data_IF_098236794915
#
_entry.id   IF_098236794915
#
_cell.length_a   1.000
_cell.length_b   1.000
_cell.length_c   1.000
_cell.angle_alpha   90.00
_cell.angle_beta   90.00
_cell.angle_gamma   90.00
#
_symmetry.space_group_name_H-M   'P 1'
#
loop_
_entity.id
_entity.type
_entity.pdbx_description
1 polymer ?
#
# COMPACT_ATOMS: atom_id res chain seq x y z
N UNK A 1 0.94 17.74 -14.49
CA UNK A 1 0.53 16.70 -13.59
C UNK A 1 -0.67 16.51 -13.34
N UNK A 2 -1.66 15.50 -13.45
CA UNK A 2 -2.73 15.53 -12.58
C UNK A 2 -2.17 15.47 -11.25
N UNK A 3 -3.30 16.30 -9.82
CA UNK A 3 -2.90 16.05 -8.90
C UNK A 3 -3.16 14.82 -7.93
N UNK A 4 -3.77 15.27 -6.75
CA UNK A 4 -3.98 13.66 -5.68
C UNK A 4 -4.94 12.90 -6.53
N UNK A 5 -4.93 11.91 -6.62
CA UNK A 5 -5.66 10.57 -6.69
C UNK A 5 -5.66 9.68 -5.42
N UNK A 6 -7.28 9.49 -5.30
CA UNK A 6 -8.38 9.15 -3.31
C UNK A 6 -8.40 7.61 -4.43
N UNK A 7 -8.02 6.74 -4.37
CA UNK A 7 -8.00 4.92 -4.97
C UNK A 7 -9.36 4.78 -3.96
N UNK A 8 -10.45 4.54 -4.09
CA UNK A 8 -11.91 3.49 -3.34
C UNK A 8 -12.29 1.75 -4.03
N UNK A 9 -11.28 1.28 -3.67
CA UNK A 9 -11.46 0.03 -4.07
C UNK A 9 -13.27 -0.53 -3.29
N UNK A 10 -14.02 -1.06 -4.08
CA UNK A 10 -15.33 -1.31 -3.57
C UNK A 10 -15.98 -2.83 -4.02
N UNK A 11 -16.73 -3.54 -2.92
CA UNK A 11 -17.66 -4.44 -3.29
C UNK A 11 -18.82 -4.71 -2.25
N UNK A 12 -19.77 -4.58 -2.78
CA UNK A 12 -21.19 -4.47 -1.61
C UNK A 12 -20.88 -2.97 -0.32
N UNK A 13 -20.78 -2.14 -1.35
CA UNK A 13 -20.26 -1.26 -0.19
C UNK A 13 -21.44 0.16 -0.48
N UNK A 14 -22.50 -0.09 -1.08
CA UNK A 14 -23.52 0.92 -1.82
C UNK A 14 -23.97 1.86 -0.36
N UNK A 15 -24.18 1.15 0.56
CA UNK A 15 -24.30 2.06 1.80
C UNK A 15 -23.30 3.43 2.58
N UNK A 16 -21.98 3.18 2.52
CA UNK A 16 -20.84 3.94 2.39
C UNK A 16 -20.45 4.54 1.59
N UNK A 17 -20.29 3.94 0.09
CA UNK A 17 -19.73 5.17 -0.59
C UNK A 17 -19.77 6.12 -1.13
N UNK A 18 -21.14 7.03 -0.73
CA UNK A 18 -21.73 8.69 -1.63
C UNK A 18 -20.99 9.16 0.08
N UNK A 19 -21.17 8.75 1.14
CA UNK A 19 -20.55 9.18 2.35
C UNK A 19 -18.94 9.37 2.51
N UNK A 20 -18.80 8.52 1.32
CA UNK A 20 -16.82 8.16 1.79
C UNK A 20 -16.75 9.69 0.64
N UNK A 21 -16.83 9.04 -0.61
CA UNK A 21 -16.93 9.80 -1.63
C UNK A 21 -16.89 11.81 -1.02
N UNK A 22 -18.19 11.91 -0.48
CA UNK A 22 -18.23 13.18 -0.39
C UNK A 22 -17.00 13.39 0.98
N UNK A 23 -16.48 12.85 1.96
CA UNK A 23 -15.89 13.05 3.31
C UNK A 23 -14.32 13.37 2.49
N UNK A 24 -14.16 12.89 1.54
CA UNK A 24 -12.68 12.97 0.91
C UNK A 24 -12.51 13.82 -0.16
N UNK A 25 -13.80 14.29 -0.97
CA UNK A 25 -13.75 15.73 -1.91
C UNK A 25 -13.80 16.87 -0.45
N UNK A 26 -14.67 16.55 0.86
CA UNK A 26 -14.52 17.86 1.47
C UNK A 26 -12.92 18.27 2.36
N UNK A 27 -12.32 16.87 2.44
CA UNK A 27 -10.94 16.99 2.87
C UNK A 27 -9.78 17.64 2.41
N UNK A 28 -10.06 17.12 0.82
CA UNK A 28 -8.84 17.32 -0.19
C UNK A 28 -9.98 17.84 -1.62
N UNK A 29 -10.17 19.16 -1.37
CA UNK A 29 -11.12 19.51 -2.42
C UNK A 29 -10.07 19.34 -4.32
N UNK A 30 -9.26 19.49 -3.72
CA UNK A 30 -8.06 19.56 -4.97
C UNK A 30 -8.01 18.45 -5.96
N UNK A 31 -8.52 17.01 -5.05
CA UNK A 31 -8.37 15.31 -5.00
C UNK A 31 -9.10 14.85 -5.90
N UNK A 32 -8.75 13.57 -6.91
CA UNK A 32 -9.50 13.37 -7.87
C UNK A 32 -9.99 11.87 -6.98
N UNK A 33 -11.01 10.87 -7.16
CA UNK A 33 -11.48 9.91 -6.36
C UNK A 33 -11.23 8.70 -7.57
N UNK A 34 -10.70 8.03 -7.56
CA UNK A 34 -11.12 6.82 -8.23
C UNK A 34 -12.13 5.55 -7.92
N UNK A 35 -13.09 5.67 -7.53
CA UNK A 35 -13.99 4.20 -7.45
C UNK A 35 -13.36 3.40 -8.04
N UNK A 36 -13.44 1.83 -7.83
CA UNK A 36 -12.60 0.58 -8.23
C UNK A 36 -13.75 -0.25 -8.22
N UNK A 37 -14.35 -0.88 -9.19
CA UNK A 37 -16.11 -1.36 -8.79
C UNK A 37 -15.87 -2.91 -8.76
N UNK A 38 -15.73 -3.57 -8.31
CA UNK A 38 -15.44 -5.37 -8.04
C UNK A 38 -16.67 -6.26 -8.64
N UNK A 39 -17.40 -5.94 -9.55
CA UNK A 39 -18.70 -6.39 -9.77
C UNK A 39 -19.49 -6.65 -9.07
N UNK A 40 -19.99 -5.39 -7.76
CA UNK A 40 -20.87 -5.22 -6.89
C UNK A 40 -22.33 -5.54 -7.41
N UNK A 41 -22.83 -6.81 -6.76
CA UNK A 41 -24.25 -6.81 -7.07
C UNK A 41 -25.43 -5.97 -6.77
N UNK A 42 -25.00 -4.86 -5.68
CA UNK A 42 -26.17 -4.61 -4.59
C UNK A 42 -26.20 -3.01 -5.36
N UNK A 43 -25.62 -2.73 -6.51
CA UNK A 43 -25.78 -1.57 -7.33
C UNK A 43 -25.10 -0.47 -6.68
N UNK A 44 -23.64 -0.87 -6.13
CA UNK A 44 -22.17 -0.02 -6.10
C UNK A 44 -21.78 0.31 -7.03
N UNK A 45 -22.02 -0.47 -7.88
CA UNK A 45 -21.51 0.33 -9.61
C UNK A 45 -22.20 1.47 -10.14
N UNK A 46 -23.49 1.11 -10.28
CA UNK A 46 -24.27 2.27 -10.88
C UNK A 46 -24.50 3.59 -10.00
N UNK A 47 -24.54 3.47 -8.34
CA UNK A 47 -23.66 4.75 -7.45
C UNK A 47 -22.79 5.32 -7.69
N UNK A 48 -21.96 4.79 -8.10
CA UNK A 48 -20.32 5.35 -8.50
C UNK A 48 -20.50 5.92 -10.26
N UNK A 49 -21.38 5.47 -10.82
CA UNK A 49 -21.77 6.17 -12.03
C UNK A 49 -22.47 7.25 -12.44
N UNK A 50 -22.86 7.40 -11.18
CA UNK A 50 -24.22 8.42 -10.38
C UNK A 50 -23.20 9.53 -10.01
N UNK A 51 -22.48 9.24 -9.01
CA UNK A 51 -21.02 10.22 -8.41
C UNK A 51 -20.63 10.72 -9.46
N UNK A 52 -19.68 9.95 -10.22
CA UNK A 52 -19.49 10.55 -11.60
C UNK A 52 -19.55 11.79 -12.74
N UNK A 53 -20.86 11.21 -12.59
CA UNK A 53 -22.23 12.32 -13.74
C UNK A 53 -22.14 13.43 -13.03
N UNK A 54 -21.92 13.65 -11.41
CA UNK A 54 -22.35 14.56 -10.86
C UNK A 54 -21.36 15.49 -10.21
N UNK A 55 -19.83 14.50 -10.33
CA UNK A 55 -18.57 15.51 -9.83
C UNK A 55 -17.71 15.19 -10.90
N UNK A 56 -17.03 16.05 -11.66
CA UNK A 56 -16.19 15.57 -12.74
C UNK A 56 -14.75 14.94 -12.39
N UNK A 57 -14.62 15.13 -10.91
CA UNK A 57 -13.67 14.89 -10.16
C UNK A 57 -13.52 13.26 -9.38
N UNK A 58 -15.20 12.64 -10.05
CA UNK A 58 -14.88 11.61 -9.48
C UNK A 58 -14.64 10.58 -11.10
N UNK A 59 -13.81 9.71 -10.66
CA UNK A 59 -13.70 8.16 -11.72
C UNK A 59 -14.24 7.33 -11.51
N UNK A 60 -14.75 6.78 -11.96
CA UNK A 60 -15.25 4.89 -11.78
C UNK A 60 -13.97 3.68 -12.60
N UNK A 61 -14.01 3.01 -12.21
CA UNK A 61 -13.08 1.78 -12.68
C UNK A 61 -13.86 0.32 -12.78
N UNK A 62 -14.90 -0.20 -13.61
CA UNK A 62 -15.85 -1.05 -13.04
C UNK A 62 -14.66 -2.44 -13.77
N UNK A 63 -14.47 -3.35 -13.11
CA UNK A 63 -13.60 -4.71 -13.03
C UNK A 63 -14.68 -5.68 -13.09
N UNK A 64 -14.08 -6.67 -14.26
CA UNK A 64 -14.96 -7.32 -14.81
C UNK A 64 -15.27 -8.83 -14.16
N UNK A 65 -14.06 -8.94 -13.28
CA UNK A 65 -13.74 -10.36 -12.76
C UNK A 65 -13.41 -9.93 -11.06
N UNK A 66 -13.71 -10.56 -9.99
CA UNK A 66 -13.65 -10.11 -8.55
C UNK A 66 -12.37 -11.17 -8.21
N UNK A 67 -11.45 -10.49 -8.37
CA UNK A 67 -10.39 -10.76 -8.01
C UNK A 67 -9.54 -10.65 -6.60
N UNK A 68 -10.16 -10.41 -5.86
CA UNK A 68 -9.59 -9.85 -4.53
C UNK A 68 -9.02 -8.19 -4.54
N UNK A 69 -8.83 -8.09 -3.08
CA UNK A 69 -8.32 -6.21 -2.98
C UNK A 69 -7.45 -6.08 -3.51
N UNK A 70 -5.80 -7.42 -3.64
CA UNK A 70 -4.44 -6.48 -3.85
C UNK A 70 -4.82 -6.63 -5.49
N UNK A 71 -5.67 -7.25 -6.34
CA UNK A 71 -5.86 -7.10 -7.82
C UNK A 71 -6.34 -5.57 -8.17
N UNK A 72 -7.84 -5.27 -6.96
CA UNK A 72 -7.90 -4.03 -7.40
C UNK A 72 -7.26 -3.04 -7.21
N UNK A 73 -6.35 -2.78 -6.21
CA UNK A 73 -5.63 -1.99 -6.26
C UNK A 73 -4.39 -1.64 -7.33
N UNK A 74 -4.11 -3.07 -7.73
CA UNK A 74 -2.82 -3.33 -8.72
C UNK A 74 -3.36 -2.48 -10.07
N UNK A 75 -4.64 -2.88 -10.46
CA UNK A 75 -5.32 -2.18 -11.51
C UNK A 75 -5.34 -0.29 -11.53
N UNK A 76 -5.89 -0.46 -10.30
CA UNK A 76 -6.10 1.27 -10.11
C UNK A 76 -4.45 2.00 -10.09
N UNK A 77 -3.95 1.27 -9.26
CA UNK A 77 -2.22 1.87 -9.75
C UNK A 77 -1.66 2.18 -10.71
N UNK A 78 -2.35 0.94 -11.87
CA UNK A 78 -1.75 1.28 -13.44
C UNK A 78 -2.33 2.08 -13.79
N UNK A 79 -4.09 2.27 -13.56
CA UNK A 79 -4.45 3.72 -14.13
C UNK A 79 -3.94 5.09 -13.72
N UNK A 80 -3.74 4.77 -12.75
CA UNK A 80 -3.21 5.95 -11.87
C UNK A 80 -2.27 6.81 -12.33
N UNK A 81 -1.18 5.72 -12.80
CA UNK A 81 0.23 6.12 -13.01
C UNK A 81 0.12 6.63 -14.53
N UNK A 82 -0.84 5.47 -15.38
CA UNK A 82 -1.12 6.10 -16.69
C UNK A 82 -1.72 7.30 -17.18
N UNK A 83 -2.42 8.30 -15.95
CA UNK A 83 -3.10 8.98 -16.29
C UNK A 83 -2.49 10.17 -15.48
N UNK A 84 -1.15 10.26 -14.95
CA UNK A 84 -0.38 10.64 -14.50
C UNK A 84 -0.39 11.39 -13.17
N UNK A 85 -0.83 10.66 -12.55
CA UNK A 85 -1.82 10.87 -10.58
C UNK A 85 0.04 11.09 -9.81
N UNK A 86 -0.26 12.20 -9.32
CA UNK A 86 1.00 11.70 -8.08
C UNK A 86 0.63 13.10 -7.23
N UNK A 87 0.30 12.67 -5.78
CA UNK A 87 0.63 11.76 -5.23
C UNK A 87 -0.41 10.55 -5.13
N UNK A 88 -0.79 9.10 -5.24
CA UNK A 88 -1.56 8.17 -5.41
C UNK A 88 -2.12 7.83 -3.61
N UNK A 89 -3.39 7.53 -3.80
CA UNK A 89 -4.21 7.05 -1.75
C UNK A 89 -4.65 6.04 -1.71
N UNK A 90 -4.48 4.94 -1.02
CA UNK A 90 -5.27 4.00 -0.61
C UNK A 90 -5.84 4.54 0.34
N UNK A 91 -7.13 4.24 0.31
CA UNK A 91 -8.68 4.33 1.03
C UNK A 91 -9.46 3.79 1.17
N UNK A 92 -10.00 2.58 1.78
CA UNK A 92 -10.79 2.01 1.85
C UNK A 92 -12.43 2.19 2.02
N UNK A 93 -13.40 1.96 1.59
CA UNK A 93 -14.79 2.25 1.66
C UNK A 93 -15.68 2.08 2.84
N UNK A 94 -15.46 1.38 3.75
CA UNK A 94 -16.11 0.91 5.01
C UNK A 94 -16.06 2.36 6.00
N UNK A 95 -15.66 3.33 4.97
CA UNK A 95 -15.73 4.61 6.88
C UNK A 95 -14.41 3.89 7.80
N UNK A 96 -14.03 3.47 8.02
CA UNK A 96 -13.09 2.73 8.78
C UNK A 96 -11.23 3.80 8.96
N UNK A 97 -11.25 4.23 7.51
CA UNK A 97 -10.44 4.97 7.59
C UNK A 97 -11.09 6.33 7.14
N UNK A 98 -10.69 7.70 8.20
CA UNK A 98 -11.10 8.64 8.33
C UNK A 98 -10.57 9.46 7.20
N UNK A 99 -11.47 10.18 6.26
CA UNK A 99 -11.16 10.97 5.59
C UNK A 99 -10.37 12.33 5.48
N UNK A 100 -10.90 12.61 6.68
CA UNK A 100 -10.23 14.25 7.42
C UNK A 100 -9.09 13.96 8.20
N UNK A 101 -8.25 12.68 8.22
CA UNK A 101 -6.94 12.78 8.05
C UNK A 101 -6.20 12.34 6.82
N UNK A 102 -6.22 12.45 5.89
CA UNK A 102 -5.82 12.72 4.11
C UNK A 102 -4.89 13.80 4.28
N UNK A 103 -5.36 14.99 4.56
CA UNK A 103 -4.44 16.27 4.63
C UNK A 103 -2.99 15.71 5.27
N UNK A 104 -2.85 14.97 6.63
CA UNK A 104 -1.93 14.82 7.21
C UNK A 104 -1.30 13.56 6.90
N UNK A 105 -1.64 12.96 5.93
CA UNK A 105 -0.49 11.88 5.17
C UNK A 105 -0.05 12.87 3.95
N UNK A 106 -0.94 13.29 3.43
CA UNK A 106 -0.39 14.39 2.11
C UNK A 106 0.63 14.94 2.65
N UNK A 107 0.56 16.03 3.56
CA UNK A 107 1.44 16.98 4.30
C UNK A 107 2.26 16.39 4.67
N UNK A 108 2.78 15.15 5.30
CA UNK A 108 3.90 14.33 5.59
C UNK A 108 4.48 13.98 4.10
N UNK A 109 3.95 13.23 3.43
CA UNK A 109 4.78 12.82 1.93
C UNK A 109 4.99 14.12 1.37
N UNK A 110 5.11 15.33 1.33
CA UNK A 110 5.54 16.85 0.94
C UNK A 110 6.72 16.85 2.03
N UNK A 111 6.87 16.34 3.25
CA UNK A 111 8.31 16.48 3.90
C UNK A 111 9.37 15.67 3.53
N UNK A 112 10.78 16.49 4.40
CA UNK A 112 11.98 15.40 3.87
C UNK A 112 11.35 13.95 5.47
N UNK A 113 12.30 13.18 4.95
CA UNK A 113 12.47 12.26 6.38
C UNK A 113 13.50 12.80 7.49
N UNK A 114 14.13 11.58 8.11
CA UNK A 114 14.68 12.11 9.47
C UNK A 114 16.21 12.29 8.65
N UNK A 115 16.51 11.73 6.94
CA UNK A 115 18.21 11.94 6.95
C UNK A 115 17.94 13.18 6.12
N UNK A 116 16.12 13.86 6.22
CA UNK A 116 16.55 15.07 4.90
C UNK A 116 16.27 14.54 3.70
N UNK A 117 16.25 13.05 3.43
CA UNK A 117 15.94 12.59 2.15
C UNK A 117 14.29 12.92 1.75
N UNK A 118 13.74 12.62 0.49
CA UNK A 118 12.46 12.24 0.05
C UNK A 118 11.45 11.11 0.59
N UNK A 119 10.43 11.61 1.06
CA UNK A 119 9.55 10.15 1.50
C UNK A 119 8.64 10.07 0.15
N UNK A 120 8.89 8.61 0.01
CA UNK A 120 8.27 8.08 -1.06
C UNK A 120 7.04 7.31 -0.37
N UNK A 121 6.93 6.20 0.35
CA UNK A 121 5.55 6.65 1.10
C UNK A 121 5.45 6.93 2.28
N UNK A 122 3.73 7.04 2.36
CA UNK A 122 3.00 7.54 3.75
C UNK A 122 2.26 6.46 4.49
N UNK A 123 2.24 6.11 5.38
CA UNK A 123 1.52 4.92 5.74
C UNK A 123 0.39 5.21 7.08
N UNK A 124 -0.66 5.60 7.54
CA UNK A 124 -1.54 5.90 8.35
C UNK A 124 -1.52 4.65 9.15
N UNK A 125 -1.35 4.35 10.31
CA UNK A 125 -0.62 3.91 11.70
C UNK A 125 -1.79 3.74 12.78
N UNK A 126 -1.42 3.00 13.23
CA UNK A 126 -2.50 3.06 14.69
C UNK A 126 -1.73 2.71 15.59
N UNK A 127 -0.71 2.20 15.39
CA UNK A 127 0.39 1.53 16.31
C UNK A 127 1.70 2.43 16.82
N UNK A 128 1.57 3.77 16.41
CA UNK A 128 2.82 4.39 16.87
C UNK A 128 2.22 5.56 17.74
N UNK A 129 2.69 6.34 18.51
CA UNK A 129 2.59 7.20 19.50
C UNK A 129 1.38 8.19 18.58
N UNK A 130 -0.25 8.75 19.37
CA UNK A 130 -1.08 9.17 18.74
C UNK A 130 -2.11 8.29 17.40
N UNK A 131 -1.59 7.35 17.40
CA UNK A 131 -2.72 6.47 16.91
C UNK A 131 -2.89 5.79 17.85
N UNK A 132 -4.63 5.40 17.05
CA UNK A 132 -5.81 4.71 17.91
C UNK A 132 -6.72 3.58 17.02
N UNK A 133 -7.23 3.30 17.83
CA UNK A 133 -8.47 2.34 17.50
C UNK A 133 -9.47 2.65 18.05
N UNK A 134 -10.96 2.68 17.41
CA UNK A 134 -12.33 2.76 17.82
C UNK A 134 -13.23 1.52 17.72
N UNK A 135 -13.93 1.30 18.90
CA UNK A 135 -15.05 0.03 18.74
C UNK A 135 -13.90 -1.44 18.58
N UNK A 136 -13.22 -1.70 18.08
CA UNK A 136 -12.34 -2.95 17.71
C UNK A 136 -12.80 -4.13 18.98
N UNK A 137 -12.85 -5.21 18.43
CA UNK A 137 -12.89 -6.09 19.55
C UNK A 137 -11.41 -6.64 20.03
N UNK A 138 -10.97 -6.85 21.34
CA UNK A 138 -10.18 -6.61 21.82
C UNK A 138 -8.53 -7.74 21.21
N UNK A 139 -9.27 -8.93 21.30
CA UNK A 139 -8.70 -9.98 20.17
C UNK A 139 -8.64 -9.64 18.60
N UNK A 140 -9.11 -9.20 18.26
CA UNK A 140 -8.97 -7.91 16.50
C UNK A 140 -7.58 -7.19 16.85
N UNK A 141 -7.61 -6.20 17.85
CA UNK A 141 -6.64 -5.45 17.92
C UNK A 141 -5.36 -6.40 18.01
N UNK A 142 -5.50 -7.80 19.41
CA UNK A 142 -4.37 -8.27 19.28
C UNK A 142 -4.20 -9.36 18.00
N UNK A 143 -4.47 -9.56 17.36
CA UNK A 143 -3.98 -10.39 15.88
C UNK A 143 -3.46 -9.07 15.29
N UNK A 144 -3.95 -8.15 14.88
CA UNK A 144 -3.35 -6.89 14.44
C UNK A 144 -2.08 -6.31 14.44
N UNK A 145 -2.15 -6.47 16.23
CA UNK A 145 -0.93 -6.01 16.63
C UNK A 145 0.57 -7.24 16.08
N UNK A 146 -0.29 -8.51 16.67
CA UNK A 146 0.97 -9.59 16.44
C UNK A 146 1.12 -9.24 14.86
N UNK A 147 0.20 -10.05 13.55
CA UNK A 147 0.15 -10.14 12.37
C UNK A 147 1.73 -8.62 12.25
N UNK A 148 1.41 -7.32 12.54
CA UNK A 148 2.81 -6.08 12.00
C UNK A 148 3.73 -6.57 12.96
N UNK A 149 3.65 -6.69 13.98
CA UNK A 149 4.72 -7.12 15.10
C UNK A 149 5.60 -8.59 14.65
N UNK A 150 5.34 -9.38 13.75
CA UNK A 150 5.70 -10.82 12.67
C UNK A 150 6.41 -10.60 11.72
N UNK A 151 5.26 -9.60 10.93
CA UNK A 151 5.73 -9.08 9.34
C UNK A 151 7.18 -8.47 9.65
N UNK A 152 7.16 -7.36 10.60
CA UNK A 152 8.58 -6.77 10.69
C UNK A 152 9.74 -7.21 11.11
N UNK A 153 9.45 -8.58 12.10
CA UNK A 153 10.47 -9.32 12.48
C UNK A 153 11.18 -10.19 11.67
N UNK A 154 10.00 -10.63 10.43
CA UNK A 154 10.58 -11.62 9.33
C UNK A 154 11.13 -11.18 7.92
N UNK A 155 10.39 -9.99 7.86
CA UNK A 155 10.72 -9.27 6.82
C UNK A 155 11.87 -7.91 7.11
N UNK A 156 12.16 -7.96 8.60
CA UNK A 156 13.41 -6.51 8.86
C UNK A 156 12.30 -5.17 8.44
N UNK A 157 11.51 -5.11 8.87
CA UNK A 157 10.65 -3.62 8.11
C UNK A 157 10.47 -2.86 9.43
N UNK A 158 11.08 -1.67 9.38
CA UNK A 158 10.83 -0.52 10.53
C UNK A 158 9.34 0.19 10.82
N UNK A 159 8.60 -0.39 9.75
CA UNK A 159 7.04 0.02 9.75
C UNK A 159 6.69 -0.48 11.16
N UNK A 160 5.55 0.30 12.08
CA UNK A 160 4.93 -0.62 13.15
C UNK A 160 3.50 -1.03 13.05
N UNK A 161 3.15 -0.41 11.56
CA UNK A 161 1.68 -1.01 11.19
C UNK A 161 1.62 -1.47 9.86
N UNK A 162 2.62 -2.39 9.97
CA UNK A 162 2.33 -3.67 8.63
C UNK A 162 1.21 -3.77 7.71
N UNK A 163 0.15 -3.88 8.31
CA UNK A 163 -0.93 -4.28 7.87
C UNK A 163 -2.04 -3.18 7.89
N UNK A 164 -1.49 -1.76 7.70
CA UNK A 164 -2.55 -0.71 7.39
C UNK A 164 -3.05 -0.34 6.06
N UNK A 165 -3.98 -0.04 5.83
CA UNK A 165 -4.19 0.15 4.27
C UNK A 165 -4.37 1.70 3.84
N UNK A 166 -4.31 1.99 4.68
CA UNK A 166 -4.17 3.90 4.55
C UNK A 166 -2.97 4.24 4.39
N UNK A 167 -2.81 4.21 3.24
CA UNK A 167 -1.03 5.00 2.29
C UNK A 167 -1.68 6.19 1.16
N UNK A 168 -0.51 7.08 1.38
CA UNK A 168 0.28 8.13 0.09
C UNK A 168 1.37 7.24 0.16
N UNK A 169 1.41 7.53 -1.56
CA UNK A 169 2.61 6.54 -2.59
C UNK A 169 2.87 8.05 -3.27
N UNK A 170 4.14 8.41 -4.14
CA UNK A 170 4.30 9.49 -4.62
C UNK A 170 4.14 8.16 -6.25
N UNK A 171 3.89 8.67 -6.85
CA UNK A 171 4.18 7.74 -8.53
C UNK A 171 5.09 6.89 -8.71
N UNK A 172 6.22 7.53 -8.86
CA UNK A 172 7.82 7.25 -8.81
C UNK A 172 7.98 6.42 -8.25
N UNK A 173 7.45 6.47 -6.54
CA UNK A 173 7.66 5.18 -5.75
C UNK A 173 7.06 4.05 -6.42
N UNK A 174 5.94 4.14 -6.49
CA UNK A 174 4.89 2.90 -7.05
C UNK A 174 5.34 2.36 -8.23
N UNK A 175 6.10 2.80 -8.94
CA UNK A 175 6.85 2.54 -10.39
C UNK A 175 8.16 1.45 -9.96
N UNK A 176 9.09 2.30 -8.80
CA UNK A 176 10.07 1.22 -8.47
C UNK A 176 9.75 0.33 -7.53
N UNK A 177 8.53 0.16 -7.08
CA UNK A 177 7.92 -1.14 -6.37
C UNK A 177 7.94 -2.49 -7.72
N UNK A 178 7.91 -1.98 -8.54
CA UNK A 178 7.31 -2.95 -9.81
C UNK A 178 5.87 -3.97 -9.21
N UNK A 179 5.33 -3.18 -9.63
CA UNK A 179 3.67 -3.97 -9.50
C UNK A 179 3.24 -5.46 -10.01
N UNK A 180 4.17 -5.81 -10.60
CA UNK A 180 4.29 -7.05 -11.55
C UNK A 180 4.14 -7.93 -10.68
N UNK A 181 5.18 -7.48 -9.61
CA UNK A 181 6.00 -8.50 -8.74
C UNK A 181 5.13 -8.84 -7.39
N UNK A 182 4.00 -7.79 -7.28
CA UNK A 182 3.39 -8.17 -6.34
C UNK A 182 1.60 -8.88 -6.44
N UNK A 183 2.00 -10.23 -6.13
CA UNK A 183 1.24 -11.34 -6.43
C UNK A 183 0.11 -11.69 -5.18
N UNK A 184 0.22 -11.18 -3.83
CA UNK A 184 -0.83 -11.17 -3.04
C UNK A 184 -2.16 -10.37 -3.50
N UNK A 185 -3.53 -11.23 -3.46
CA UNK A 185 -4.32 -11.18 -3.26
C UNK A 185 -5.50 -10.14 -2.74
N UNK A 186 -5.12 -11.13 -1.59
CA UNK A 186 -5.77 -10.68 -0.33
C UNK A 186 -5.09 -9.70 0.60
N UNK A 187 -5.18 -9.84 2.24
CA UNK A 187 -5.20 -8.89 3.03
C UNK A 187 -3.68 -8.79 3.55
N UNK A 188 -2.46 -10.13 2.94
CA UNK A 188 -1.40 -9.96 2.62
C UNK A 188 -1.33 -8.79 2.04
N UNK A 189 -1.79 -8.18 0.90
CA UNK A 189 -1.02 -7.35 0.10
C UNK A 189 -0.44 -5.98 0.45
N UNK A 190 -0.75 -5.87 1.72
CA UNK A 190 -0.03 -4.53 2.33
C UNK A 190 1.14 -4.76 2.75
N UNK A 191 1.07 -6.36 2.92
CA UNK A 191 2.74 -6.51 3.86
C UNK A 191 3.63 -6.52 2.37
N UNK A 192 2.94 -7.07 1.66
CA UNK A 192 3.89 -7.60 -0.17
C UNK A 192 4.53 -6.03 -0.50
N UNK A 193 3.29 -5.24 -0.99
CA UNK A 193 3.73 -3.68 -0.83
C UNK A 193 4.74 -3.58 -0.56
N UNK A 194 4.75 -3.25 1.47
CA UNK A 194 5.42 -2.60 2.16
C UNK A 194 6.71 -3.48 2.01
N UNK A 195 7.09 -4.68 1.87
CA UNK A 195 8.33 -5.84 1.60
C UNK A 195 9.12 -5.14 0.22
N UNK A 196 8.27 -5.45 -0.44
CA UNK A 196 8.61 -4.32 -2.34
C UNK A 196 9.50 -3.08 -1.86
N UNK A 197 8.19 -2.14 -0.94
CA UNK A 197 8.97 -0.83 -0.88
C UNK A 197 10.32 -1.00 -0.58
N UNK A 198 10.59 -1.76 0.58
CA UNK A 198 11.86 -2.25 1.15
C UNK A 198 13.19 -2.31 0.27
N UNK A 199 12.57 -3.59 -0.53
CA UNK A 199 13.26 -4.15 -1.16
C UNK A 199 14.04 -2.81 -2.40
N UNK A 200 12.97 -1.98 -2.71
CA UNK A 200 13.84 -0.77 -3.70
C UNK A 200 13.91 0.51 -3.33
N UNK A 201 14.12 0.46 -1.91
CA UNK A 201 14.83 1.10 -1.02
C UNK A 201 13.94 2.37 -0.81
N UNK A 202 12.66 2.44 -0.48
CA UNK A 202 12.06 3.63 -0.33
C UNK A 202 11.96 4.48 1.05
N UNK A 203 12.06 5.69 1.04
CA UNK A 203 11.72 6.12 2.35
C UNK A 203 10.30 5.77 2.42
N UNK A 204 9.74 4.94 4.08
CA UNK A 204 8.65 4.80 4.43
C UNK A 204 8.79 5.62 5.74
N UNK A 205 7.61 6.18 5.88
CA UNK A 205 6.75 7.05 7.21
C UNK A 205 5.54 6.36 7.75
N UNK A 206 5.38 6.88 8.71
CA UNK A 206 4.03 6.33 9.29
C UNK A 206 3.96 8.01 10.51
N UNK A 207 2.35 8.23 10.11
CA UNK A 207 1.71 9.77 10.67
C UNK A 207 0.72 8.70 11.45
N UNK A 208 0.69 9.49 12.87
CA UNK A 208 -0.33 8.13 13.77
C UNK A 208 -2.06 8.75 13.15
N UNK A 209 -2.81 7.83 13.13
CA UNK A 209 -4.16 7.74 12.83
C UNK A 209 -5.47 6.62 13.42
N UNK A 210 -6.67 7.41 13.34
CA UNK A 210 -7.25 6.62 14.25
C UNK A 210 -8.48 5.71 12.93
N UNK A 211 -8.30 4.78 13.51
CA UNK A 211 -9.33 3.66 13.14
C UNK A 211 -10.64 2.94 13.30
N UNK A 212 -11.83 3.17 12.36
CA UNK A 212 -12.76 3.26 13.26
C UNK A 212 -13.47 2.06 12.71
N UNK A 213 -14.16 0.60 13.72
CA UNK A 213 -14.71 0.12 13.04
C UNK A 213 -15.99 0.43 12.47
N UNK A 214 -15.84 -0.28 11.42
CA UNK A 214 -16.92 0.10 10.34
C UNK A 214 -18.39 -0.70 10.90
N UNK A 215 -18.91 0.52 10.87
CA UNK A 215 -20.82 0.40 11.29
C UNK A 215 -21.31 -0.41 9.97
N UNK A 216 -21.39 -0.66 9.06
CA UNK A 216 -22.14 -1.38 8.59
C UNK A 216 -21.15 -2.50 7.28
N UNK A 217 -22.10 -3.43 7.03
CA UNK A 217 -21.07 -4.06 6.12
C UNK A 217 -20.31 -5.46 7.13
N UNK A 218 -19.56 -6.53 6.58
CA UNK A 218 -18.90 -7.74 7.91
C UNK A 218 -17.63 -7.45 6.84
N UNK A 219 -16.88 -7.92 7.96
CA UNK A 219 -15.28 -8.42 7.89
C UNK A 219 -15.10 -9.76 7.12
N UNK A 220 -14.50 -9.47 6.01
CA UNK A 220 -14.14 -10.62 5.26
C UNK A 220 -12.66 -11.25 5.41
N UNK A 221 -12.40 -11.19 6.53
CA UNK A 221 -11.15 -11.68 7.56
C UNK A 221 -11.53 -13.24 7.92
N UNK A 222 -10.62 -13.84 7.74
CA UNK A 222 -10.79 -15.74 8.38
C UNK A 222 -9.60 -15.82 8.41
N UNK A 223 -9.67 -17.13 9.16
CA UNK A 223 -8.25 -17.63 9.51
C UNK A 223 -7.28 -18.27 8.78
N UNK A 224 -7.91 -18.50 7.82
CA UNK A 224 -7.14 -19.18 6.39
C UNK A 224 -6.87 -17.88 6.07
N UNK A 225 -7.38 -16.64 5.34
CA UNK A 225 -6.59 -15.89 5.05
C UNK A 225 -5.23 -15.31 5.98
N UNK A 226 -5.80 -15.17 6.84
CA UNK A 226 -4.42 -14.65 8.22
C UNK A 226 -3.05 -15.76 7.96
N UNK A 227 -3.52 -17.06 7.93
CA UNK A 227 -2.20 -18.38 8.00
C UNK A 227 -1.50 -18.31 6.31
N UNK A 228 -2.67 -17.83 5.44
CA UNK A 228 -2.24 -17.90 3.99
C UNK A 228 -0.89 -16.76 4.32
N UNK A 229 -1.21 -16.01 5.14
CA UNK A 229 -0.66 -14.00 5.03
C UNK A 229 0.95 -14.76 5.67
N UNK A 230 0.84 -15.11 6.81
CA UNK A 230 1.74 -16.13 7.61
C UNK A 230 3.14 -16.50 6.73
N UNK A 231 2.47 -17.81 6.59
CA UNK A 231 2.98 -18.50 5.09
C UNK A 231 3.79 -17.43 4.26
N UNK A 232 3.41 -17.10 3.61
CA UNK A 232 3.85 -15.76 2.77
C UNK A 232 5.13 -15.37 3.10
N UNK A 233 4.91 -14.61 4.16
CA UNK A 233 5.72 -13.71 5.14
C UNK A 233 6.63 -14.50 5.81
N UNK A 234 6.62 -15.73 6.00
CA UNK A 234 7.81 -16.46 6.19
C UNK A 234 8.32 -16.90 4.87
N UNK A 235 7.60 -17.19 3.71
CA UNK A 235 8.66 -17.57 2.97
C UNK A 235 9.52 -16.50 2.14
N UNK A 236 8.70 -15.20 1.96
CA UNK A 236 9.91 -13.69 2.03
C UNK A 236 11.12 -13.78 2.91
N UNK A 237 10.54 -13.65 3.93
CA UNK A 237 11.76 -13.73 5.17
C UNK A 237 12.78 -14.40 5.00
N UNK A 238 12.32 -15.79 4.79
CA UNK A 238 13.78 -16.71 4.35
C UNK A 238 14.46 -16.79 3.23
N UNK A 239 13.64 -15.99 1.98
CA UNK A 239 14.09 -15.73 0.59
C UNK A 239 15.35 -14.66 0.81
N UNK A 240 14.92 -13.23 1.48
CA UNK A 240 15.75 -12.84 1.96
C UNK A 240 16.74 -12.74 2.55
N UNK A 241 16.73 -13.87 3.70
CA UNK A 241 17.84 -14.45 4.37
C UNK A 241 19.04 -15.12 3.87
N UNK A 242 18.45 -15.67 2.84
CA UNK A 242 19.09 -16.95 2.51
C UNK A 242 19.40 -16.28 1.03
N UNK A 243 18.91 -16.07 -0.24
CA UNK A 243 19.53 -15.53 -1.11
C UNK A 243 20.58 -14.33 -1.46
N UNK A 244 20.49 -13.59 -0.61
CA UNK A 244 22.04 -12.89 -0.33
C UNK A 244 23.68 -13.66 -0.37
N UNK A 245 22.67 -14.88 -0.06
CA UNK A 245 24.47 -15.67 0.51
C UNK A 245 25.07 -15.74 -0.85
N UNK A 246 24.34 -16.07 -2.03
CA UNK A 246 24.52 -16.46 -4.06
C UNK A 246 25.33 -15.47 -4.69
N UNK A 247 25.22 -14.29 -3.93
CA UNK A 247 25.81 -12.83 -4.50
C UNK A 247 27.60 -12.40 -4.60
N UNK A 248 28.04 -12.97 -3.34
CA UNK A 248 29.10 -12.89 -3.02
C UNK A 248 30.35 -12.97 -4.27
N UNK A 249 30.75 -12.18 -5.35
CA UNK A 249 30.87 -12.29 -6.18
C UNK A 249 32.65 -13.27 -5.75
N UNK A 250 33.40 -14.01 -6.43
CA UNK A 250 34.56 -14.42 -6.48
C UNK A 250 35.70 -13.43 -6.18
N UNK A 251 36.37 -13.02 -5.63
CA UNK A 251 37.32 -12.68 -6.01
C UNK A 251 38.42 -12.99 -6.61
N UNK A 252 38.58 -12.14 -7.62
CA UNK A 252 39.52 -12.43 -8.98
C UNK A 252 40.84 -12.16 -8.16
N UNK A 253 41.50 -13.26 -8.14
CA UNK A 253 42.64 -13.10 -7.78
C UNK A 253 43.89 -12.95 -8.68
N UNK A 254 43.93 -11.87 -8.92
CA UNK A 254 45.35 -11.86 -10.39
C UNK A 254 46.47 -12.04 -9.86
N UNK A 255 46.77 -13.20 -10.27
CA UNK A 255 48.67 -13.30 -9.74
C UNK A 255 49.05 -12.89 -11.26
N UNK A 256 49.84 -11.90 -10.28
CA UNK A 256 51.35 -11.20 -11.51
C UNK A 256 51.97 -12.29 -12.17
N UNK A 257 52.37 -12.66 -13.30
CA UNK A 257 53.53 -12.89 -13.38
C UNK A 257 54.24 -11.74 -14.60
N UNK A 258 55.36 -11.76 -13.85
CA UNK A 258 56.48 -10.79 -14.30
C UNK A 258 57.35 -11.79 -15.59
N UNK A 259 57.52 -11.06 -16.61
CA UNK A 259 58.76 -12.30 -17.83
C UNK A 259 58.94 -10.81 -18.13
N UNK A 260 60.57 -10.35 -17.67
CA UNK A 260 61.41 -9.22 -18.61
C UNK A 260 61.73 -10.07 -19.68
N UNK A 261 61.98 -9.82 -20.87
CA UNK A 261 62.47 -10.15 -22.32
C UNK A 261 63.07 -9.10 -22.85
N UNK A 262 64.55 -8.83 -22.49
CA UNK A 262 65.45 -8.51 -23.36
C UNK A 262 65.53 -8.36 -24.56
N UNK A 263 66.38 -7.07 -25.32
CA UNK A 263 67.24 -6.95 -26.25
C UNK A 263 67.12 -7.39 -28.01
N UNK A 264 67.68 -6.06 -27.81
CA UNK A 264 68.37 -5.95 -29.64
C UNK A 264 67.77 -5.78 -31.09
N UNK A 265 68.02 -4.98 -31.71
CA UNK A 265 68.59 -4.32 -32.43
C UNK A 265 68.36 -2.94 -33.14
#
# INVERSE_FOLDING_TARGET
MAGTLVVIPTYNERENLAETVARVRAAVPEASVLVVDDSSPDGTGDLADELAAADGAVHVLHRIARNGLGAAYLESFGWALEQGYDPIVQLDADGSHLPEQLPSLLERLGQPDAAGGRVDLVIGSRWIPGGSIENWPRHRELLSRWGSAYARWMLRLDTRDATAGYRAFRADAMRRIRLEDVHTRGYGFQVDMLWHAREAGLSVVEVPVTFVERVRGRSKMSAAIVIEAAVRVTAWGLRSRFGRRSMAQPTNGGSGSSAAGRSRA
#
